data_IF_538013486026
#
_entry.id   IF_538013486026
#
_cell.length_a   1.000
_cell.length_b   1.000
_cell.length_c   1.000
_cell.angle_alpha   90.00
_cell.angle_beta   90.00
_cell.angle_gamma   90.00
#
_symmetry.space_group_name_H-M   'P 1'
#
loop_
_entity.id
_entity.type
_entity.pdbx_description
1 polymer ?
#
# COMPACT_ATOMS: atom_id res chain seq x y z
N UNK A 1 77.39 7.31 -12.44
CA UNK A 1 76.90 6.90 -13.18
C UNK A 1 76.52 5.75 -12.91
N UNK A 2 74.98 5.22 -12.87
CA UNK A 2 74.28 3.89 -12.49
C UNK A 2 74.72 2.64 -11.93
N UNK A 3 74.68 2.67 -10.01
CA UNK A 3 72.83 2.34 -10.08
C UNK A 3 72.42 1.02 -10.26
N UNK A 4 72.56 -0.02 -9.14
CA UNK A 4 71.56 -1.09 -9.19
C UNK A 4 71.20 -2.15 -9.82
N UNK A 5 70.88 -3.26 -9.55
CA UNK A 5 70.75 -3.76 -8.05
C UNK A 5 70.41 -5.20 -8.56
N UNK A 6 70.76 -6.60 -7.96
CA UNK A 6 70.12 -7.75 -7.69
C UNK A 6 68.72 -7.53 -7.47
N UNK A 7 67.72 -8.73 -7.66
CA UNK A 7 66.94 -9.76 -6.92
C UNK A 7 66.40 -11.08 -7.44
N UNK A 8 66.67 -12.01 -6.72
CA UNK A 8 66.31 -13.66 -7.57
C UNK A 8 64.85 -13.29 -5.95
N UNK A 9 63.47 -14.21 -6.54
CA UNK A 9 62.80 -14.51 -5.76
C UNK A 9 61.97 -15.40 -6.23
N UNK A 10 61.96 -16.29 -5.16
CA UNK A 10 61.35 -17.59 -5.12
C UNK A 10 59.97 -18.25 -5.83
N UNK A 11 59.22 -18.91 -6.89
CA UNK A 11 58.01 -19.13 -6.79
C UNK A 11 57.84 -20.10 -5.79
N UNK A 12 56.74 -19.30 -4.98
CA UNK A 12 55.90 -19.88 -3.65
C UNK A 12 54.61 -20.85 -3.99
N UNK A 13 54.51 -21.68 -3.75
CA UNK A 13 53.63 -22.38 -4.00
C UNK A 13 52.27 -22.13 -3.07
N UNK A 14 50.97 -21.38 -3.62
CA UNK A 14 49.87 -20.86 -2.84
C UNK A 14 48.87 -22.11 -3.39
N UNK A 15 48.42 -22.94 -2.67
CA UNK A 15 47.25 -23.96 -2.41
C UNK A 15 45.44 -23.25 -2.40
N UNK A 16 45.11 -23.58 -3.52
CA UNK A 16 43.72 -23.63 -3.41
C UNK A 16 43.54 -23.91 -2.61
N UNK A 17 42.53 -23.22 -1.42
CA UNK A 17 41.82 -24.00 -0.56
C UNK A 17 40.42 -23.66 -0.95
N UNK A 18 39.93 -24.62 -1.18
CA UNK A 18 38.19 -24.87 -1.63
C UNK A 18 37.44 -24.77 -0.43
N UNK A 19 37.02 -23.93 0.43
CA UNK A 19 36.33 -24.03 1.39
C UNK A 19 34.51 -24.34 1.03
N UNK A 20 33.98 -25.42 1.27
CA UNK A 20 32.63 -25.35 0.89
C UNK A 20 31.65 -25.60 1.86
N UNK A 21 31.57 -23.79 1.83
CA UNK A 21 30.56 -23.97 2.76
C UNK A 21 29.23 -24.06 2.69
N UNK A 22 28.84 -25.19 2.42
CA UNK A 22 27.34 -25.50 2.47
C UNK A 22 26.61 -24.98 3.86
N UNK A 23 26.01 -23.89 3.74
CA UNK A 23 25.40 -23.52 4.59
C UNK A 23 24.33 -24.30 4.18
N UNK A 24 23.45 -24.99 5.14
CA UNK A 24 21.99 -25.12 5.04
C UNK A 24 21.38 -24.13 5.16
N UNK A 25 20.84 -23.84 4.51
CA UNK A 25 19.90 -22.22 4.07
C UNK A 25 18.21 -23.15 4.87
N UNK A 26 17.99 -23.31 5.74
CA UNK A 26 17.01 -23.64 6.41
C UNK A 26 15.38 -23.22 5.64
N UNK A 27 15.35 -23.74 4.46
CA UNK A 27 14.03 -23.16 3.90
C UNK A 27 13.08 -23.26 4.74
N UNK A 28 12.74 -22.50 4.86
CA UNK A 28 11.28 -21.33 5.75
C UNK A 28 10.61 -21.81 4.14
N UNK A 29 9.64 -23.04 4.44
CA UNK A 29 8.38 -23.40 3.87
C UNK A 29 8.19 -22.19 3.48
N UNK A 30 8.14 -21.83 2.07
CA UNK A 30 7.42 -20.80 1.79
C UNK A 30 5.89 -20.97 1.52
N UNK A 31 5.08 -21.28 2.50
CA UNK A 31 3.49 -20.96 2.64
C UNK A 31 3.40 -20.31 1.58
N UNK A 32 3.08 -20.39 0.32
CA UNK A 32 2.52 -19.56 -0.85
C UNK A 32 1.19 -18.87 -0.65
N UNK A 33 0.81 -18.36 0.42
CA UNK A 33 -0.49 -17.79 0.67
C UNK A 33 -0.63 -16.75 -0.63
N UNK A 34 -2.09 -16.58 -1.07
CA UNK A 34 -2.77 -15.90 -2.13
C UNK A 34 -2.11 -14.42 -2.06
N UNK A 35 -2.11 -13.13 -3.49
CA UNK A 35 -2.09 -12.29 -2.43
C UNK A 35 -0.66 -11.70 -1.42
N UNK A 36 -0.14 -12.43 -1.35
CA UNK A 36 1.44 -11.43 -0.83
C UNK A 36 1.63 -10.45 -0.60
N UNK A 37 2.24 -10.66 -2.39
CA UNK A 37 2.90 -9.15 -2.73
C UNK A 37 2.07 -7.69 -2.92
N UNK A 38 1.01 -8.05 -2.97
CA UNK A 38 -0.30 -6.79 -3.29
C UNK A 38 -0.42 -6.30 -1.18
N UNK A 39 -0.35 -7.39 -0.72
CA UNK A 39 -0.49 -6.81 0.63
C UNK A 39 0.81 -5.85 1.23
N UNK A 40 1.75 -6.54 0.59
CA UNK A 40 2.81 -5.83 1.37
C UNK A 40 3.10 -4.99 0.78
N UNK A 41 2.74 -4.42 -0.36
CA UNK A 41 2.58 -3.29 -1.18
C UNK A 41 1.31 -1.98 -0.15
N UNK A 42 0.48 -2.38 -0.66
CA UNK A 42 -0.68 -1.85 -0.04
C UNK A 42 -0.34 -1.70 1.83
N UNK A 43 0.22 -2.73 2.66
CA UNK A 43 0.71 -2.46 4.03
C UNK A 43 1.59 -1.63 3.98
N UNK A 44 2.41 -1.26 3.12
CA UNK A 44 4.07 -0.20 2.95
C UNK A 44 3.42 1.39 2.84
N UNK A 45 2.11 1.35 2.16
CA UNK A 45 1.46 2.38 2.10
C UNK A 45 0.94 2.89 3.36
N UNK A 46 -0.11 1.73 4.15
CA UNK A 46 -0.66 2.33 4.95
C UNK A 46 -0.07 2.56 6.19
N UNK A 47 0.98 1.87 6.34
CA UNK A 47 2.00 2.24 7.32
C UNK A 47 2.84 3.82 7.30
N UNK A 48 3.61 3.84 5.98
CA UNK A 48 4.15 5.17 5.63
C UNK A 48 2.96 6.72 5.90
N UNK A 49 1.63 6.26 5.37
CA UNK A 49 0.70 7.61 5.40
C UNK A 49 0.39 7.21 6.93
N UNK A 50 0.26 6.51 7.77
CA UNK A 50 -0.14 6.65 9.20
C UNK A 50 1.03 7.33 9.70
N UNK A 51 2.08 6.48 9.61
CA UNK A 51 3.63 7.37 10.60
C UNK A 51 3.73 8.99 10.16
N UNK A 52 2.88 9.24 8.76
CA UNK A 52 2.67 11.07 8.42
C UNK A 52 1.89 11.64 8.84
N UNK A 53 0.47 11.20 8.66
CA UNK A 53 -0.47 11.16 9.76
C UNK A 53 -0.14 11.40 11.12
N UNK A 54 0.76 11.18 12.08
CA UNK A 54 0.75 10.78 13.96
C UNK A 54 1.89 11.89 13.59
N UNK A 55 2.27 12.83 12.45
CA UNK A 55 3.03 13.84 13.02
C UNK A 55 2.55 15.00 13.01
N UNK A 56 2.82 16.61 13.52
CA UNK A 56 2.01 17.74 13.51
C UNK A 56 2.79 18.91 12.46
N UNK A 57 2.77 17.94 11.36
CA UNK A 57 3.56 19.24 10.36
C UNK A 57 2.60 18.98 9.28
N UNK A 58 1.47 18.14 9.10
CA UNK A 58 0.07 18.20 7.91
C UNK A 58 -1.14 18.92 8.69
N UNK A 59 -1.69 19.98 7.34
CA UNK A 59 -2.70 20.67 8.20
C UNK A 59 -3.67 19.62 8.31
N UNK A 60 -4.86 20.11 9.27
CA UNK A 60 -6.18 19.47 9.31
C UNK A 60 -7.09 19.04 8.41
N UNK A 61 -6.88 19.90 7.32
CA UNK A 61 -7.62 19.66 5.87
C UNK A 61 -7.11 18.58 5.17
N UNK A 62 -5.86 18.37 4.90
CA UNK A 62 -4.81 17.58 4.29
C UNK A 62 -5.04 16.19 4.99
N UNK A 63 -4.89 16.18 6.19
CA UNK A 63 -4.69 14.74 7.27
C UNK A 63 -6.09 14.41 7.05
N UNK A 64 -7.03 15.13 6.99
CA UNK A 64 -8.64 14.75 6.72
C UNK A 64 -9.20 14.13 5.35
N UNK A 65 -8.57 14.32 4.33
CA UNK A 65 -8.37 13.57 3.15
C UNK A 65 -7.65 12.23 3.15
N UNK A 66 -6.25 12.60 3.58
CA UNK A 66 -5.49 11.65 3.31
C UNK A 66 -6.19 10.51 4.40
N UNK A 67 -7.09 10.63 5.86
CA UNK A 67 -7.56 9.66 6.64
C UNK A 67 -8.80 9.06 5.73
N UNK A 68 -9.54 9.97 5.04
CA UNK A 68 -10.59 9.29 4.14
C UNK A 68 -10.03 8.31 2.86
N UNK A 69 -9.01 8.73 2.10
CA UNK A 69 -8.44 8.00 1.43
C UNK A 69 -7.48 6.42 2.02
N UNK A 70 -7.51 6.36 3.40
CA UNK A 70 -7.11 5.59 4.15
C UNK A 70 -8.44 4.39 4.30
N UNK A 71 -9.32 5.24 5.06
CA UNK A 71 -9.99 4.36 5.84
C UNK A 71 -11.51 4.74 5.32
N UNK A 72 -12.13 5.27 4.40
CA UNK A 72 -12.92 5.52 3.63
C UNK A 72 -13.75 6.91 4.08
N UNK A 73 -14.71 7.15 3.40
CA UNK A 73 -15.53 9.04 4.02
C UNK A 73 -16.37 8.72 4.75
N UNK A 74 -16.58 9.13 6.00
CA UNK A 74 -17.65 9.52 6.65
C UNK A 74 -18.77 9.28 5.94
N UNK A 75 -19.89 8.18 6.10
CA UNK A 75 -21.25 7.97 5.75
C UNK A 75 -21.35 7.08 4.56
N UNK A 76 -19.79 6.63 4.01
CA UNK A 76 -20.01 5.67 3.01
C UNK A 76 -20.31 4.42 3.05
N UNK A 77 -20.00 3.29 2.39
CA UNK A 77 -20.20 2.01 2.04
C UNK A 77 -19.22 0.99 3.13
N UNK A 78 -18.18 1.97 3.30
CA UNK A 78 -17.07 0.90 3.74
C UNK A 78 -16.29 2.66 4.73
N UNK A 79 -16.25 1.85 6.05
CA UNK A 79 -15.25 3.34 6.99
C UNK A 79 -14.87 2.35 7.90
N UNK A 80 -13.83 3.00 8.50
CA UNK A 80 -12.89 2.46 9.61
C UNK A 80 -12.44 3.34 10.20
N UNK A 81 -13.11 3.51 11.64
CA UNK A 81 -12.89 4.99 12.90
C UNK A 81 -12.61 3.63 13.95
N UNK A 82 -11.50 4.34 14.80
CA UNK A 82 -10.42 4.15 15.41
C UNK A 82 -10.66 2.20 15.52
N UNK A 83 -10.15 1.59 14.12
CA UNK A 83 -9.96 0.25 14.13
C UNK A 83 -10.95 -0.57 14.06
N UNK A 84 -12.54 0.34 14.06
CA UNK A 84 -13.69 -0.47 14.00
C UNK A 84 -14.06 -0.20 12.49
N UNK A 85 -14.42 -1.18 12.41
CA UNK A 85 -14.73 -1.71 10.61
C UNK A 85 -16.59 -1.05 10.86
N UNK A 86 -17.08 -0.23 9.95
CA UNK A 86 -18.77 -0.34 9.64
C UNK A 86 -18.60 -0.35 8.33
N UNK A 87 -19.90 -1.13 8.05
CA UNK A 87 -20.42 -1.75 6.43
C UNK A 87 -21.89 -1.06 6.59
N UNK A 88 -22.35 -0.72 5.43
CA UNK A 88 -23.55 -0.29 5.53
C UNK A 88 -23.90 -0.38 4.21
N UNK A 89 -25.19 -1.40 3.48
CA UNK A 89 -25.38 -1.45 2.28
C UNK A 89 -26.24 -0.45 2.06
N UNK A 90 -26.30 0.29 0.60
CA UNK A 90 -27.27 0.83 0.01
C UNK A 90 -28.82 0.46 -0.20
N UNK A 91 -30.06 0.23 0.47
CA UNK A 91 -31.23 0.28 0.84
C UNK A 91 -31.75 -1.00 -0.99
N UNK A 92 -31.42 -0.55 -1.70
CA UNK A 92 -31.57 -0.31 -2.99
C UNK A 92 -31.15 -1.88 -3.91
N UNK A 93 -29.45 -1.89 -3.38
CA UNK A 93 -29.00 -2.85 -4.33
C UNK A 93 -28.30 -3.87 -2.95
N UNK A 94 -28.16 -5.24 -3.66
CA UNK A 94 -27.57 -6.44 -2.82
C UNK A 94 -25.95 -6.31 -3.44
N UNK A 95 -25.14 -5.26 -3.16
CA UNK A 95 -23.35 -5.22 -3.68
C UNK A 95 -23.08 -6.24 -3.27
N UNK A 96 -22.53 -6.99 -4.37
CA UNK A 96 -21.96 -8.07 -4.60
C UNK A 96 -20.30 -8.24 -4.57
N UNK A 97 -19.42 -8.87 -4.01
CA UNK A 97 -18.35 -8.72 -3.72
C UNK A 97 -17.64 -8.11 -5.52
N UNK A 98 -17.54 -8.42 -6.34
CA UNK A 98 -17.56 -8.07 -7.67
C UNK A 98 -17.79 -6.10 -7.62
N UNK A 99 -18.97 -5.74 -7.40
CA UNK A 99 -19.78 -4.53 -7.65
C UNK A 99 -18.60 -3.43 -6.24
N UNK A 100 -18.36 -4.07 -5.58
CA UNK A 100 -17.55 -3.48 -4.08
C UNK A 100 -16.11 -3.20 -4.66
N UNK A 101 -15.62 -4.13 -5.26
CA UNK A 101 -13.78 -4.21 -5.31
C UNK A 101 -13.73 -4.09 -6.95
N UNK A 102 -14.40 -4.14 -7.68
CA UNK A 102 -14.09 -3.64 -8.98
C UNK A 102 -14.66 -1.87 -8.98
N UNK A 103 -13.87 -1.06 -9.31
CA UNK A 103 -13.62 0.33 -9.56
C UNK A 103 -14.47 0.51 -11.17
N UNK A 104 -15.21 1.66 -10.75
CA UNK A 104 -15.53 1.66 -12.26
C UNK A 104 -16.06 3.42 -12.24
N UNK A 105 -15.24 4.16 -13.13
CA UNK A 105 -16.55 5.68 -12.56
C UNK A 105 -17.75 5.79 -13.21
N UNK A 106 -18.38 5.57 -12.08
CA UNK A 106 -20.07 5.03 -13.00
C UNK A 106 -20.94 4.77 -11.42
N UNK A 107 -20.01 4.25 -10.50
CA UNK A 107 -21.56 4.22 -9.14
C UNK A 107 -21.08 2.43 -8.88
N UNK A 108 -19.43 2.19 -8.97
CA UNK A 108 -18.96 0.54 -8.04
C UNK A 108 -17.78 1.15 -7.83
N UNK A 109 -17.32 0.11 -6.86
CA UNK A 109 -16.06 0.06 -6.44
C UNK A 109 -16.11 1.03 -4.71
N UNK A 110 -16.87 1.07 -4.23
CA UNK A 110 -17.15 1.42 -2.96
C UNK A 110 -16.46 0.96 -1.63
N UNK A 111 -15.70 -0.04 -2.00
CA UNK A 111 -14.71 -0.81 -1.19
C UNK A 111 -13.31 -0.04 -1.98
N UNK A 112 -13.02 -0.61 -3.22
CA UNK A 112 -11.60 -0.19 -4.08
C UNK A 112 -11.19 1.38 -3.65
N UNK A 113 -12.25 1.90 -3.30
CA UNK A 113 -12.32 3.61 -3.22
C UNK A 113 -10.97 3.74 -2.30
N UNK A 114 -11.01 3.12 -1.17
CA UNK A 114 -10.37 3.31 0.00
C UNK A 114 -9.36 2.13 0.18
N UNK A 115 -8.07 2.71 1.03
CA UNK A 115 -6.98 1.41 1.20
C UNK A 115 -7.34 0.46 1.69
N UNK A 116 -8.09 0.88 3.34
CA UNK A 116 -8.53 0.01 3.81
C UNK A 116 -9.60 -1.31 3.26
N UNK A 117 -10.65 -0.30 2.33
CA UNK A 117 -11.19 -1.78 1.29
C UNK A 117 -10.67 -2.76 0.30
N UNK A 118 -9.53 -1.72 -0.14
CA UNK A 118 -8.47 -2.14 -1.14
C UNK A 118 -7.88 -3.77 -0.44
N UNK A 119 -7.78 -3.44 1.05
CA UNK A 119 -6.97 -4.75 1.63
C UNK A 119 -7.80 -5.64 1.82
N UNK A 120 -8.84 -4.95 2.04
CA UNK A 120 -10.44 -5.81 2.66
C UNK A 120 -10.74 -6.79 1.18
N UNK A 121 -10.55 -6.24 0.14
CA UNK A 121 -10.54 -7.10 -0.98
C UNK A 121 -9.88 -7.83 -1.81
N UNK A 122 -8.39 -7.40 -1.31
CA UNK A 122 -7.26 -8.25 -1.49
C UNK A 122 -7.44 -9.52 -0.92
N UNK A 123 -7.86 -9.54 0.50
CA UNK A 123 -7.80 -10.38 1.76
C UNK A 123 -8.15 -10.76 2.12
N UNK A 124 -9.65 -10.91 2.39
CA UNK A 124 -10.73 -11.43 2.21
C UNK A 124 -10.85 -12.65 1.71
N UNK A 125 -11.17 -13.91 2.24
CA UNK A 125 -11.18 -15.30 1.73
C UNK A 125 -12.59 -14.90 0.40
N UNK A 126 -12.30 -15.65 -0.54
CA UNK A 126 -13.28 -16.33 -1.56
C UNK A 126 -13.64 -17.58 -1.56
N UNK A 127 -13.99 -18.20 -2.40
CA UNK A 127 -14.39 -19.10 -2.37
C UNK A 127 -13.37 -20.62 -2.56
N UNK A 128 -12.95 -21.62 -2.29
CA UNK A 128 -11.50 -22.20 -2.15
C UNK A 128 -10.56 -22.40 -1.97
N UNK A 129 -9.97 -21.15 -1.24
CA UNK A 129 -8.84 -20.28 -0.50
C UNK A 129 -9.29 -20.53 1.21
N UNK A 130 -7.67 -20.55 1.63
CA UNK A 130 -8.00 -20.60 2.75
C UNK A 130 -7.21 -19.50 3.43
N UNK A 131 -5.80 -18.94 3.13
CA UNK A 131 -4.84 -17.56 3.30
C UNK A 131 -4.57 -17.16 2.41
N UNK A 132 -5.16 -15.96 2.51
CA UNK A 132 -4.92 -14.67 1.60
C UNK A 132 -3.84 -13.76 2.28
N UNK A 133 -3.68 -13.03 1.64
CA UNK A 133 -2.51 -12.04 2.21
C UNK A 133 -1.48 -12.51 3.01
N UNK A 134 -0.87 -13.82 3.72
CA UNK A 134 -0.23 -14.61 4.30
C UNK A 134 -0.94 -14.29 5.75
N UNK A 135 -2.20 -14.00 6.19
CA UNK A 135 -2.70 -13.72 6.90
C UNK A 135 -2.90 -14.76 8.03
N UNK A 136 -2.98 -15.69 7.21
CA UNK A 136 -3.49 -17.03 7.72
C UNK A 136 -4.96 -17.46 8.00
N UNK A 137 -5.55 -18.58 8.25
CA UNK A 137 -6.49 -19.08 7.82
C UNK A 137 -7.87 -18.40 9.02
N UNK A 138 -8.90 -17.67 8.68
CA UNK A 138 -10.02 -17.01 9.80
C UNK A 138 -10.91 -18.18 10.06
N UNK A 139 -11.04 -18.35 11.47
CA UNK A 139 -11.36 -19.68 11.62
C UNK A 139 -12.96 -19.05 11.87
N UNK A 140 -13.80 -20.16 11.24
CA UNK A 140 -15.14 -20.24 10.93
C UNK A 140 -16.06 -18.81 10.49
N UNK A 141 -14.89 -17.94 9.39
CA UNK A 141 -15.18 -17.22 8.47
C UNK A 141 -15.75 -17.74 7.36
N UNK A 142 -17.49 -17.62 6.90
CA UNK A 142 -17.66 -17.54 5.71
C UNK A 142 -17.19 -16.98 4.89
N UNK A 143 -16.67 -17.09 3.79
CA UNK A 143 -16.06 -17.13 2.40
C UNK A 143 -17.22 -16.15 2.38
N UNK A 144 -16.02 -14.92 1.09
CA UNK A 144 -17.25 -13.72 1.10
C UNK A 144 -16.47 -13.40 -0.91
N UNK A 145 -17.83 -14.06 -1.11
CA UNK A 145 -18.42 -14.21 -2.95
C UNK A 145 -19.46 -13.68 -2.82
N UNK A 146 -20.15 -13.20 -4.21
CA UNK A 146 -21.45 -12.41 -4.13
C UNK A 146 -22.64 -13.01 -3.82
N UNK A 147 -23.61 -12.96 -3.52
CA UNK A 147 -24.94 -13.50 -3.54
C UNK A 147 -25.90 -12.69 -2.52
N UNK A 148 -26.72 -13.32 -1.87
CA UNK A 148 -27.89 -13.11 -1.16
C UNK A 148 -27.83 -12.70 0.34
N UNK A 149 -26.07 -12.67 0.63
CA UNK A 149 -26.31 -12.25 2.37
C UNK A 149 -25.84 -10.64 2.36
N UNK A 150 -27.20 -10.57 3.04
CA UNK A 150 -26.75 -8.66 3.27
C UNK A 150 -25.32 -8.66 3.83
N UNK A 151 -24.72 -7.11 3.03
CA UNK A 151 -23.14 -7.17 3.34
C UNK A 151 -22.53 -6.67 4.49
N UNK A 152 -24.02 -6.34 5.62
CA UNK A 152 -23.55 -6.22 7.12
C UNK A 152 -23.85 -7.27 7.70
N UNK A 153 -24.14 -8.44 7.51
CA UNK A 153 -23.65 -9.51 8.34
C UNK A 153 -22.07 -10.57 8.14
N UNK A 154 -21.51 -9.59 6.99
CA UNK A 154 -19.83 -9.71 6.88
C UNK A 154 -19.39 -9.18 7.40
N UNK A 155 -19.91 -8.30 8.21
CA UNK A 155 -19.38 -6.79 9.07
C UNK A 155 -18.02 -7.22 10.30
N UNK A 156 -18.27 -8.69 10.69
CA UNK A 156 -17.29 -9.62 11.68
C UNK A 156 -16.13 -9.75 10.86
N UNK A 157 -16.53 -10.75 9.76
CA UNK A 157 -15.67 -10.91 8.92
C UNK A 157 -14.62 -9.90 8.30
N UNK A 158 -15.07 -8.59 8.45
CA UNK A 158 -14.21 -7.87 7.74
C UNK A 158 -13.28 -7.15 9.10
N UNK A 159 -13.96 -6.97 10.04
CA UNK A 159 -13.24 -6.30 11.30
C UNK A 159 -12.32 -7.44 11.90
N UNK A 160 -12.20 -8.88 11.77
CA UNK A 160 -11.15 -9.83 12.17
C UNK A 160 -10.23 -10.04 10.77
N UNK A 161 -10.50 -9.46 9.75
CA UNK A 161 -9.43 -9.33 8.48
C UNK A 161 -9.10 -7.97 8.92
N UNK A 162 -9.30 -7.17 9.31
CA UNK A 162 -9.13 -5.31 9.57
C UNK A 162 -7.87 -5.69 10.94
N UNK A 163 -8.65 -5.94 11.81
CA UNK A 163 -7.45 -6.61 13.17
C UNK A 163 -6.16 -7.03 12.77
N UNK A 164 -6.11 -8.46 11.67
CA UNK A 164 -4.86 -8.71 11.47
C UNK A 164 -4.24 -7.95 10.83
N UNK A 165 -4.94 -6.98 9.82
CA UNK A 165 -4.00 -6.29 8.58
C UNK A 165 -3.06 -5.66 9.94
N UNK A 166 -3.85 -4.62 10.85
CA UNK A 166 -3.33 -3.83 11.69
C UNK A 166 -2.08 -4.60 12.28
N UNK A 167 -2.37 -5.59 12.86
CA UNK A 167 -1.50 -6.85 13.58
C UNK A 167 -0.05 -7.14 12.58
N UNK A 168 -0.60 -6.72 11.40
CA UNK A 168 1.15 -7.10 10.44
C UNK A 168 1.31 -5.90 9.76
N UNK A 169 0.71 -5.04 9.78
CA UNK A 169 1.06 -3.20 9.51
C UNK A 169 1.21 -2.95 10.53
N UNK A 170 2.05 -3.21 11.74
CA UNK A 170 2.53 -1.65 12.48
C UNK A 170 3.24 -1.28 12.25
N UNK A 171 2.45 0.10 12.32
CA UNK A 171 3.17 2.02 11.81
C UNK A 171 3.85 1.73 13.16
N UNK A 172 5.22 1.25 13.44
CA UNK A 172 6.55 0.55 14.44
C UNK A 172 6.26 1.93 15.20
N UNK A 173 6.47 1.57 16.47
CA UNK A 173 7.01 2.79 17.53
C UNK A 173 8.05 2.44 17.80
N UNK A 174 9.32 2.53 16.34
CA UNK A 174 10.18 2.75 16.26
C UNK A 174 11.13 3.77 16.69
N UNK A 175 11.94 3.87 17.59
CA UNK A 175 12.72 4.37 18.45
C UNK A 175 13.33 5.55 17.20
N UNK A 176 13.41 5.48 16.33
CA UNK A 176 13.99 6.75 15.33
C UNK A 176 12.93 7.24 14.31
N UNK A 177 12.28 8.54 14.96
CA UNK A 177 11.59 9.35 14.69
C UNK A 177 12.31 10.04 13.23
N UNK A 178 12.03 9.49 11.95
CA UNK A 178 12.93 9.50 10.69
C UNK A 178 12.49 11.56 10.53
N UNK A 179 13.25 12.30 9.87
CA UNK A 179 13.02 13.72 9.45
C UNK A 179 11.66 13.53 8.67
N UNK A 180 11.33 14.86 8.70
CA UNK A 180 9.99 14.58 7.85
C UNK A 180 9.78 14.52 6.54
N UNK A 181 11.07 15.08 6.11
CA UNK A 181 11.63 14.56 4.07
C UNK A 181 11.91 12.62 4.55
N UNK A 182 12.14 12.07 5.30
CA UNK A 182 12.17 10.96 5.29
C UNK A 182 11.11 10.01 5.24
N UNK A 183 9.88 10.31 6.06
CA UNK A 183 8.95 9.83 6.03
C UNK A 183 7.42 10.26 4.63
N UNK A 184 8.04 11.73 4.15
CA UNK A 184 7.74 11.47 2.62
C UNK A 184 7.91 10.88 1.82
N UNK A 185 9.59 10.93 1.81
CA UNK A 185 10.31 10.27 0.88
C UNK A 185 9.72 8.59 0.63
N UNK A 186 9.55 7.64 1.84
CA UNK A 186 9.01 6.62 1.99
C UNK A 186 7.86 6.69 1.32
N UNK A 187 6.92 7.37 1.56
CA UNK A 187 5.39 7.19 1.41
C UNK A 187 5.10 7.36 -0.25
N UNK A 188 6.29 7.96 -0.95
CA UNK A 188 6.36 8.56 -2.31
C UNK A 188 6.90 7.18 -3.02
N UNK A 189 8.17 6.40 -2.60
CA UNK A 189 8.03 5.04 -2.58
C UNK A 189 7.30 3.96 -2.62
N UNK A 190 6.82 4.13 -1.51
CA UNK A 190 5.29 3.37 -1.09
C UNK A 190 4.04 3.19 -2.82
N UNK A 191 3.78 4.56 -2.43
CA UNK A 191 2.85 4.73 -3.78
C UNK A 191 3.22 4.50 -4.97
N UNK A 192 4.47 4.87 -5.43
CA UNK A 192 5.27 4.10 -6.96
C UNK A 192 5.09 3.19 -7.02
N UNK A 193 5.41 2.15 -5.79
CA UNK A 193 5.48 0.61 -6.04
C UNK A 193 3.92 -0.06 -6.08
N UNK A 194 2.81 0.65 -5.74
CA UNK A 194 1.61 0.41 -6.23
C UNK A 194 1.42 0.50 -7.37
N UNK A 195 1.21 1.32 -8.20
CA UNK A 195 1.62 1.66 -9.95
C UNK A 195 2.44 0.62 -10.32
N UNK A 196 3.67 0.23 -10.17
CA UNK A 196 4.60 -0.73 -10.19
C UNK A 196 4.42 -2.10 -10.64
N UNK A 197 3.51 -2.61 -9.61
CA UNK A 197 2.90 -3.93 -9.05
C UNK A 197 1.40 -4.00 -9.50
N UNK A 198 0.89 -2.91 -10.30
CA UNK A 198 -0.48 -2.94 -10.91
C UNK A 198 -0.11 -4.15 -12.11
N UNK A 199 -1.03 -5.38 -12.03
CA UNK A 199 -1.22 -6.20 -12.77
C UNK A 199 -2.40 -5.72 -14.06
N UNK A 200 -2.35 -6.26 -15.43
CA UNK A 200 -3.05 -5.61 -16.34
C UNK A 200 -3.85 -7.14 -16.66
N UNK A 201 -5.03 -6.84 -17.20
CA UNK A 201 -6.23 -7.84 -17.66
C UNK A 201 -7.20 -7.17 -17.96
N UNK A 202 -6.93 -6.65 -19.44
CA UNK A 202 -8.50 -6.08 -19.97
C UNK A 202 -10.05 -6.34 -19.76
N UNK A 203 -10.24 -5.68 -19.30
CA UNK A 203 -10.14 -3.98 -19.45
C UNK A 203 -9.58 -3.21 -17.96
N UNK A 204 -8.60 -3.89 -16.77
CA UNK A 204 -8.39 -3.40 -16.31
C UNK A 204 -6.93 -3.20 -15.51
N UNK A 205 -6.61 -2.78 -14.99
CA UNK A 205 -5.38 -2.62 -13.78
C UNK A 205 -5.72 -3.64 -12.14
N UNK A 206 -5.07 -4.24 -12.00
CA UNK A 206 -5.18 -4.65 -10.56
C UNK A 206 -4.72 -5.29 -9.73
N UNK A 207 -5.26 -5.40 -8.53
CA UNK A 207 -3.90 -5.82 -7.22
C UNK A 207 -4.91 -7.16 -6.80
N UNK A 208 -3.53 -7.88 -6.26
CA UNK A 208 -4.13 -9.24 -5.84
C UNK A 208 -3.91 -10.35 -7.17
N UNK A 209 -4.97 -11.24 -6.98
CA UNK A 209 -5.73 -12.21 -7.82
C UNK A 209 -6.07 -11.57 -9.06
N UNK A 210 -5.91 -12.97 -10.42
CA UNK A 210 -6.48 -12.09 -11.77
C UNK A 210 -8.25 -12.11 -11.37
N UNK A 211 -8.67 -10.85 -12.14
CA UNK A 211 -9.89 -10.70 -12.56
C UNK A 211 -10.89 -11.61 -13.19
N UNK A 212 -11.77 -12.30 -13.03
CA UNK A 212 -12.37 -13.02 -13.68
C UNK A 212 -13.10 -12.64 -15.15
N UNK A 213 -13.32 -13.66 -16.38
CA UNK A 213 -13.37 -12.95 -17.12
C UNK A 213 -15.17 -11.94 -17.15
N UNK A 214 -16.06 -12.72 -16.86
CA UNK A 214 -17.39 -12.32 -16.89
C UNK A 214 -17.77 -11.39 -15.52
N UNK A 215 -16.96 -12.02 -14.28
CA UNK A 215 -17.13 -11.36 -13.16
C UNK A 215 -15.87 -10.62 -12.42
N UNK A 216 -15.42 -9.42 -12.62
CA UNK A 216 -14.08 -9.54 -11.76
C UNK A 216 -14.20 -9.46 -10.64
N UNK A 217 -13.00 -9.63 -9.61
CA UNK A 217 -13.04 -9.65 -8.40
C UNK A 217 -14.24 -10.05 -7.81
N UNK A 218 -14.94 -11.36 -8.44
CA UNK A 218 -16.11 -11.54 -7.77
C UNK A 218 -15.91 -12.68 -5.91
N UNK A 219 -14.32 -13.52 -5.91
CA UNK A 219 -14.13 -14.21 -4.67
C UNK A 219 -14.74 -15.64 -4.66
N UNK A 220 -15.68 -15.98 -6.30
CA UNK A 220 -15.99 -17.47 -6.64
C UNK A 220 -14.69 -18.01 -6.99
N UNK A 221 -12.87 -17.89 -7.42
CA UNK A 221 -12.55 -18.51 -7.14
C UNK A 221 -11.04 -18.11 -6.46
N UNK A 222 -10.24 -18.72 -5.39
CA UNK A 222 -9.25 -18.05 -5.21
C UNK A 222 -8.06 -17.03 -5.69
N UNK A 223 -8.25 -17.36 -7.46
CA UNK A 223 -7.69 -16.37 -7.88
C UNK A 223 -8.18 -15.54 -8.63
N UNK A 224 -9.16 -15.23 -8.18
CA UNK A 224 -10.28 -13.95 -8.27
C UNK A 224 -10.71 -13.30 -7.45
N UNK A 225 -9.34 -13.40 -6.00
CA UNK A 225 -10.00 -12.20 -4.86
C UNK A 225 -9.24 -11.21 -5.22
N UNK A 226 -9.13 -9.73 -5.70
CA UNK A 226 -8.93 -8.74 -6.06
C UNK A 226 -9.59 -7.59 -5.77
N UNK A 227 -8.77 -6.57 -5.70
CA UNK A 227 -9.13 -5.05 -6.29
C UNK A 227 -8.68 -4.71 -7.93
N UNK A 228 -9.85 -4.01 -8.58
CA UNK A 228 -9.55 -4.25 -9.87
C UNK A 228 -9.92 -2.34 -10.61
N UNK A 229 -9.33 -1.90 -11.41
CA UNK A 229 -9.67 -1.18 -11.43
C UNK A 229 -9.47 -0.57 -13.13
N UNK A 230 -11.26 -0.13 -13.82
CA UNK A 230 -10.94 0.23 -15.24
C UNK A 230 -10.04 0.78 -15.59
N UNK A 231 -9.56 0.93 -16.27
CA UNK A 231 -8.29 1.24 -17.70
C UNK A 231 -9.25 2.43 -18.43
N UNK A 232 -10.28 2.47 -18.55
CA UNK A 232 -10.76 3.80 -19.83
C UNK A 232 -9.52 3.97 -20.99
N UNK A 233 -8.79 3.00 -21.48
CA UNK A 233 -7.64 3.04 -22.10
C UNK A 233 -6.08 3.81 -21.14
N UNK A 234 -6.51 4.28 -20.43
CA UNK A 234 -5.42 4.72 -19.76
C UNK A 234 -3.73 4.07 -19.26
N UNK A 235 -3.21 4.41 -19.26
CA UNK A 235 -1.26 3.29 -19.06
C UNK A 235 -1.90 3.36 -17.35
N UNK A 236 -1.03 1.98 -16.92
CA UNK A 236 -0.65 1.72 -15.67
C UNK A 236 -0.64 3.02 -14.47
N UNK A 237 0.64 3.90 -15.19
CA UNK A 237 1.02 5.01 -14.32
C UNK A 237 -0.42 6.10 -14.44
N UNK A 238 -1.55 6.10 -14.83
CA UNK A 238 -2.12 6.91 -14.90
C UNK A 238 -3.53 6.32 -14.70
N UNK A 239 -3.91 5.05 -14.86
CA UNK A 239 -5.36 4.84 -14.10
C UNK A 239 -5.58 5.44 -13.06
N UNK A 240 -6.82 5.79 -12.80
CA UNK A 240 -7.89 6.38 -11.29
C UNK A 240 -7.64 5.37 -10.28
N UNK A 241 -6.89 5.63 -9.45
CA UNK A 241 -7.37 4.69 -7.93
C UNK A 241 -7.71 5.91 -7.22
N UNK A 242 -8.84 5.89 -6.35
CA UNK A 242 -9.09 6.91 -6.31
C UNK A 242 -8.34 7.40 -4.39
N UNK A 243 -7.84 6.41 -3.81
CA UNK A 243 -6.63 6.45 -2.74
C UNK A 243 -5.93 7.21 -2.87
N UNK A 244 -4.94 6.37 -3.85
CA UNK A 244 -3.72 6.75 -4.52
C UNK A 244 -3.74 7.71 -5.08
N UNK A 245 -5.09 8.48 -5.66
CA UNK A 245 -4.46 9.78 -6.03
C UNK A 245 -4.50 10.74 -4.99
N UNK A 246 -5.33 10.55 -3.94
CA UNK A 246 -5.58 11.84 -2.93
C UNK A 246 -4.45 11.77 -2.23
N UNK A 247 -3.33 10.38 -2.44
CA UNK A 247 -2.49 10.34 -1.23
C UNK A 247 -1.27 10.94 -2.58
N UNK A 248 -1.19 11.15 -3.34
CA UNK A 248 -0.23 11.65 -4.59
C UNK A 248 -0.64 13.18 -4.63
N UNK A 249 -1.92 13.23 -4.45
CA UNK A 249 -1.84 15.22 -4.24
C UNK A 249 -1.52 15.13 -3.41
N UNK A 250 -1.75 15.00 -2.25
CA UNK A 250 -0.92 14.91 -0.53
C UNK A 250 0.17 15.42 -0.58
N UNK A 251 1.19 14.07 -1.16
CA UNK A 251 2.24 14.16 -1.12
C UNK A 251 3.08 16.05 -2.23
N UNK A 252 2.80 15.83 -3.00
CA UNK A 252 2.64 17.24 -3.56
C UNK A 252 2.65 18.19 -2.80
N UNK A 253 1.56 18.59 -2.21
CA UNK A 253 1.05 19.56 -1.43
C UNK A 253 2.47 19.87 -0.10
N UNK A 254 2.99 18.45 0.31
CA UNK A 254 3.84 18.53 1.44
C UNK A 254 5.15 19.09 1.05
N UNK A 255 5.41 18.55 -0.20
CA UNK A 255 6.55 18.81 -0.71
C UNK A 255 6.93 20.53 -1.72
N UNK A 256 5.33 21.13 -1.68
CA UNK A 256 5.11 22.45 -2.20
C UNK A 256 5.33 23.53 -0.18
N UNK A 257 4.80 22.99 0.65
CA UNK A 257 5.48 23.81 1.77
C UNK A 257 7.18 23.81 2.57
N UNK A 258 7.37 22.44 2.08
CA UNK A 258 8.95 22.34 2.07
C UNK A 258 9.78 23.11 1.71
N UNK A 259 9.44 23.41 0.42
CA UNK A 259 10.13 24.46 -0.12
C UNK A 259 9.96 25.76 0.09
N UNK A 260 8.96 26.11 0.30
CA UNK A 260 8.98 27.94 1.06
C UNK A 260 9.76 28.06 2.05
N UNK A 261 10.07 27.36 2.97
CA UNK A 261 10.62 27.64 4.18
C UNK A 261 12.20 27.62 3.80
N UNK A 262 12.67 27.18 3.13
CA UNK A 262 14.42 27.32 2.91
C UNK A 262 14.83 28.51 2.03
N UNK A 263 14.08 29.42 1.89
CA UNK A 263 14.47 31.31 1.14
C UNK A 263 14.54 31.93 2.63
N UNK A 264 15.85 32.28 2.96
CA UNK A 264 15.88 32.80 3.88
C UNK A 264 15.85 34.29 3.45
N UNK A 265 14.82 35.06 3.85
CA UNK A 265 14.48 36.82 3.66
C UNK A 265 16.22 37.19 4.09
N UNK A 266 16.70 37.69 3.10
CA UNK A 266 17.73 38.64 3.12
C UNK A 266 17.12 40.50 3.80
N UNK A 267 18.09 40.11 5.43
CA UNK A 267 17.40 41.67 5.20
C UNK A 267 17.58 42.77 4.76
N UNK A 268 17.15 43.29 3.85
CA UNK A 268 16.87 44.59 3.28
C UNK A 268 17.34 45.21 4.63
N UNK A 269 18.95 45.96 4.53
CA UNK A 269 19.05 46.59 5.72
C UNK A 269 19.04 47.65 4.95
N UNK A 270 18.16 48.85 5.75
CA UNK A 270 17.70 50.14 5.30
C UNK A 270 19.08 50.89 5.20
N UNK A 271 19.12 51.55 4.24
CA UNK A 271 20.16 53.01 4.40
C UNK A 271 19.37 53.60 4.98
N UNK A 272 19.37 54.23 5.86
CA UNK A 272 19.46 55.43 6.74
C UNK A 272 19.47 57.00 5.61
N UNK A 273 18.98 57.51 4.24
CA UNK A 273 19.44 58.30 4.13
C UNK A 273 19.33 60.03 5.37
N UNK A 274 19.83 59.83 6.13
CA UNK A 274 20.21 60.94 6.99
C UNK A 274 21.81 61.00 7.35
N UNK A 275 22.65 61.59 6.46
CA UNK A 275 23.43 62.64 6.68
C UNK A 275 24.53 62.87 5.48
N UNK A 276 24.23 64.45 4.79
CA UNK A 276 25.56 65.37 4.87
C UNK A 276 24.36 66.39 4.23
#
# INVERSE_FOLDING_TARGET
MKVLSWLRVRMSNLSLVLVLGMGMILGMSVWSGYNKNAFSTLCAVLKSTERLLNTNTISEPLKSEMEYALYGRPGGVLTVENGKVSVKANRDSPINRSELCTYYNGGYGCFAESLAGTLLCTCTPGEGGKDFCGLGTLQNADPWSGGSTPLERKQDLFQSLWDQVRNKCPYGKGTKQGTHGDDVGHLEKAVQRVRDTLKQALPFFYLGGRPGRKVPCSGSDPRNVCAAYYTCGWSRQHVHIPWLDTIQQALEDLKAVSQTVSVPSTPTHGRDPSRI
#
